data_IF_697568625470
#
_entry.id   IF_697568625470
#
_cell.length_a   1.000
_cell.length_b   1.000
_cell.length_c   1.000
_cell.angle_alpha   90.00
_cell.angle_beta   90.00
_cell.angle_gamma   90.00
#
_symmetry.space_group_name_H-M   'P 1'
#
loop_
_entity.id
_entity.type
_entity.pdbx_description
1 polymer ?
#
# COMPACT_ATOMS: atom_id res chain seq x y z
N UNK A 1 10.06 -26.21 -8.26
CA UNK A 1 9.65 -24.95 -8.45
C UNK A 1 10.78 -23.61 -7.77
N UNK A 2 10.82 -23.03 -8.55
CA UNK A 2 12.29 -21.63 -8.36
C UNK A 2 11.47 -20.95 -7.09
N UNK A 3 12.85 -21.00 -6.08
CA UNK A 3 12.31 -20.52 -4.47
C UNK A 3 12.24 -18.82 -5.10
N UNK A 4 11.20 -18.59 -3.92
CA UNK A 4 10.77 -17.25 -4.10
C UNK A 4 11.75 -16.02 -3.21
N UNK A 5 12.12 -14.61 -3.80
CA UNK A 5 12.80 -14.01 -3.01
C UNK A 5 13.29 -14.28 -1.42
N UNK A 6 11.91 -13.98 -0.71
CA UNK A 6 12.44 -14.82 0.50
C UNK A 6 13.51 -15.74 0.80
N UNK A 7 12.67 -17.19 -0.23
CA UNK A 7 13.28 -18.35 0.15
C UNK A 7 14.86 -18.08 -0.40
N UNK A 8 15.32 -17.55 -1.23
CA UNK A 8 16.71 -16.92 -1.67
C UNK A 8 17.43 -16.10 -0.43
N UNK A 9 16.81 -15.40 0.54
CA UNK A 9 16.97 -14.98 1.16
C UNK A 9 17.50 -15.33 2.62
N UNK A 10 17.47 -17.19 2.36
CA UNK A 10 17.44 -18.04 3.53
C UNK A 10 16.07 -18.50 4.57
N UNK A 11 14.92 -17.41 4.11
CA UNK A 11 13.78 -17.80 5.01
C UNK A 11 12.52 -18.92 4.97
N UNK A 12 12.05 -19.23 5.15
CA UNK A 12 11.00 -20.28 5.07
C UNK A 12 9.77 -19.88 4.23
N UNK A 13 9.30 -20.50 3.66
CA UNK A 13 8.35 -20.20 2.63
C UNK A 13 6.70 -20.65 3.92
N UNK A 14 6.01 -19.89 4.12
CA UNK A 14 4.67 -19.68 5.01
C UNK A 14 3.93 -19.99 3.86
N UNK A 15 2.67 -20.67 4.70
CA UNK A 15 1.38 -20.30 3.82
C UNK A 15 0.46 -19.70 4.69
N UNK A 16 -0.03 -18.80 5.09
CA UNK A 16 -1.43 -17.91 5.52
C UNK A 16 -2.51 -18.23 5.55
N UNK A 17 -2.78 -19.63 6.80
CA UNK A 17 -4.66 -19.68 6.59
C UNK A 17 -5.32 -19.09 7.66
N UNK A 18 -4.65 -18.06 8.32
CA UNK A 18 -5.17 -17.21 9.83
C UNK A 18 -6.05 -15.66 9.11
N UNK A 19 -5.54 -15.46 7.97
CA UNK A 19 -6.41 -14.54 7.60
C UNK A 19 -5.54 -13.47 7.71
N UNK A 20 -5.65 -12.23 8.13
CA UNK A 20 -4.70 -10.38 7.95
C UNK A 20 -3.48 -10.72 9.34
N UNK A 21 -2.63 -11.71 9.04
CA UNK A 21 -1.87 -11.41 10.50
C UNK A 21 -0.49 -10.06 9.94
N UNK A 22 -0.31 -9.71 11.01
CA UNK A 22 0.74 -8.87 11.16
C UNK A 22 2.27 -9.59 10.75
N UNK A 23 2.18 -10.32 11.97
CA UNK A 23 3.73 -10.78 11.82
C UNK A 23 4.09 -11.69 10.33
N UNK A 24 3.05 -11.85 9.69
CA UNK A 24 3.57 -12.26 8.35
C UNK A 24 2.99 -11.57 7.17
N UNK A 25 3.23 -10.00 7.41
CA UNK A 25 2.93 -8.69 6.57
C UNK A 25 1.86 -8.81 5.87
N UNK A 26 0.64 -8.68 7.04
CA UNK A 26 -0.65 -8.66 6.76
C UNK A 26 -0.80 -9.02 5.39
N UNK A 27 -1.81 -8.53 4.52
CA UNK A 27 -2.70 -8.63 2.68
C UNK A 27 -1.10 -8.59 1.89
N UNK A 28 -1.73 -9.92 0.98
CA UNK A 28 -1.03 -9.61 0.15
C UNK A 28 -2.02 -8.84 -1.12
N UNK A 29 -0.98 -8.68 -1.43
CA UNK A 29 -1.43 -7.09 -2.60
C UNK A 29 -1.88 -7.86 -4.32
N UNK A 30 -2.71 -7.62 -4.56
CA UNK A 30 -3.34 -7.60 -5.58
C UNK A 30 -2.33 -7.74 -7.26
N UNK A 31 -2.36 -8.70 -7.97
CA UNK A 31 -1.69 -8.25 -9.71
C UNK A 31 -1.94 -7.26 -10.35
N UNK A 32 -2.93 -6.46 -10.19
CA UNK A 32 -3.32 -5.72 -11.05
C UNK A 32 -2.38 -4.14 -10.14
N UNK A 33 -2.59 -4.28 -9.15
CA UNK A 33 -2.50 -3.18 -8.14
C UNK A 33 -0.85 -3.05 -7.73
N UNK A 34 -0.13 -4.47 -8.46
CA UNK A 34 1.60 -4.23 -7.93
C UNK A 34 1.87 -4.02 -9.59
N UNK A 35 1.18 -4.28 -10.85
CA UNK A 35 1.53 -3.50 -12.09
C UNK A 35 1.33 -2.04 -11.71
N UNK A 36 0.37 -1.29 -11.89
CA UNK A 36 -0.23 -0.42 -11.38
C UNK A 36 1.01 0.61 -10.80
N UNK A 37 1.35 -0.13 -9.62
CA UNK A 37 2.86 0.39 -8.84
C UNK A 37 3.83 0.46 -9.56
N UNK A 38 3.93 -0.93 -10.29
CA UNK A 38 5.35 -0.42 -11.35
C UNK A 38 5.70 0.70 -12.00
N UNK A 39 4.08 0.54 -13.34
CA UNK A 39 4.14 1.79 -13.63
C UNK A 39 4.26 2.80 -13.52
N UNK A 40 3.58 3.24 -12.09
CA UNK A 40 3.89 5.02 -11.14
C UNK A 40 5.22 4.85 -11.03
N UNK A 41 6.12 4.35 -10.21
CA UNK A 41 7.62 4.35 -9.69
C UNK A 41 8.60 4.60 -11.39
N UNK A 42 8.28 4.02 -12.57
CA UNK A 42 8.65 4.97 -13.67
C UNK A 42 8.38 6.02 -14.25
N UNK A 43 7.42 6.68 -13.88
CA UNK A 43 7.29 8.27 -14.30
C UNK A 43 7.36 8.72 -13.29
N UNK A 44 7.09 10.34 -13.29
CA UNK A 44 7.12 11.67 -13.02
C UNK A 44 5.71 11.98 -12.80
N UNK A 45 5.41 13.01 -11.86
CA UNK A 45 4.12 13.61 -11.42
C UNK A 45 4.41 14.69 -10.64
N UNK A 46 3.46 15.56 -10.79
CA UNK A 46 3.48 16.89 -9.51
C UNK A 46 3.11 16.08 -7.69
N UNK A 47 3.81 16.37 -6.89
CA UNK A 47 3.51 15.83 -5.97
C UNK A 47 2.09 16.30 -5.24
N UNK A 48 2.10 17.56 -5.23
CA UNK A 48 1.09 18.42 -4.74
C UNK A 48 -0.71 17.97 -5.67
N UNK A 49 -0.25 18.51 -6.62
CA UNK A 49 -1.73 17.71 -7.25
C UNK A 49 -1.82 16.11 -7.23
N UNK A 50 -0.69 15.47 -7.31
CA UNK A 50 -1.04 14.08 -6.56
C UNK A 50 -1.94 13.82 -5.43
N UNK A 51 -1.30 14.31 -4.74
CA UNK A 51 -2.33 14.33 -2.96
C UNK A 51 -3.36 15.09 -3.19
N UNK A 52 -3.73 16.31 -4.03
CA UNK A 52 -5.09 16.79 -3.92
C UNK A 52 -5.98 15.79 -4.69
N UNK A 53 -5.48 15.25 -5.85
CA UNK A 53 -6.13 14.32 -6.50
C UNK A 53 -6.76 12.72 -5.84
N UNK A 54 -5.71 12.13 -5.22
CA UNK A 54 -5.73 11.06 -4.23
C UNK A 54 -6.72 11.49 -3.46
N UNK A 55 -6.76 12.42 -2.38
CA UNK A 55 -7.41 13.02 -1.46
C UNK A 55 -9.47 13.48 -1.72
N UNK A 56 -9.31 13.96 -3.35
CA UNK A 56 -10.56 13.85 -4.00
C UNK A 56 -11.09 12.53 -4.58
N UNK A 57 -9.86 11.56 -4.78
CA UNK A 57 -10.70 10.09 -5.27
C UNK A 57 -11.11 9.27 -3.90
N UNK A 58 -10.86 9.18 -2.91
CA UNK A 58 -10.82 8.58 -1.42
C UNK A 58 -11.71 8.99 -0.95
N UNK A 59 -11.92 10.77 -0.58
CA UNK A 59 -13.59 11.04 -0.41
C UNK A 59 -14.38 10.75 -1.23
N UNK A 60 -14.84 10.50 -2.22
CA UNK A 60 -16.01 9.53 -3.14
C UNK A 60 -16.55 8.44 -2.17
N UNK A 61 -15.14 7.29 -1.90
CA UNK A 61 -15.89 6.26 -1.18
C UNK A 61 -15.70 6.63 0.66
N UNK A 62 -15.30 7.51 1.20
CA UNK A 62 -15.09 7.74 2.39
C UNK A 62 -17.01 8.08 2.91
N UNK A 63 -17.14 9.41 1.82
CA UNK A 63 -18.42 10.42 1.75
C UNK A 63 -17.61 11.16 3.03
N UNK A 64 -16.63 11.55 3.32
CA UNK A 64 -16.10 12.80 3.91
C UNK A 64 -15.83 13.95 2.80
N UNK A 65 -15.56 15.04 3.34
CA UNK A 65 -15.82 16.23 2.79
C UNK A 65 -14.45 16.78 1.83
N UNK A 66 -13.04 16.31 2.54
CA UNK A 66 -11.90 15.88 2.27
C UNK A 66 -10.90 15.01 2.88
N UNK A 67 -9.74 14.32 2.16
CA UNK A 67 -9.38 13.33 2.42
C UNK A 67 -7.90 13.46 2.42
N UNK A 68 -6.44 13.03 3.38
CA UNK A 68 -5.46 13.32 2.82
C UNK A 68 -4.57 11.73 2.95
N UNK A 69 -3.73 11.47 2.18
CA UNK A 69 -3.45 10.19 2.17
C UNK A 69 -2.01 10.50 2.81
N UNK A 70 -1.39 9.45 4.05
CA UNK A 70 -0.34 9.67 4.48
C UNK A 70 0.28 8.07 4.37
N UNK A 71 1.75 7.75 4.78
CA UNK A 71 2.15 7.12 4.57
C UNK A 71 2.01 5.38 5.29
N UNK A 72 1.21 6.08 6.31
CA UNK A 72 0.39 4.95 7.33
C UNK A 72 -0.61 5.80 8.38
N UNK A 73 -1.42 4.38 9.09
CA UNK A 73 -2.11 5.17 10.18
C UNK A 73 -1.42 6.05 11.22
N UNK A 74 -0.37 5.65 11.79
CA UNK A 74 0.46 6.16 12.89
C UNK A 74 1.08 7.85 12.16
N UNK A 75 1.48 7.72 10.85
CA UNK A 75 1.94 8.88 10.32
C UNK A 75 0.71 10.14 10.53
N UNK A 76 -0.48 9.22 9.97
CA UNK A 76 -1.69 9.94 10.23
C UNK A 76 -2.34 10.71 11.44
N UNK A 77 -1.75 9.92 12.37
CA UNK A 77 -2.05 10.43 13.83
C UNK A 77 -1.45 11.55 14.11
N UNK A 78 -0.05 11.18 13.94
CA UNK A 78 0.99 11.96 14.40
C UNK A 78 0.78 14.01 13.86
N UNK A 79 0.39 13.88 12.58
CA UNK A 79 -0.36 15.02 11.85
C UNK A 79 -1.51 15.39 12.61
N UNK A 80 -2.67 14.91 12.67
CA UNK A 80 -3.83 15.01 12.92
C UNK A 80 -3.79 15.82 14.70
N UNK A 81 -3.25 15.53 15.12
CA UNK A 81 -3.10 16.09 16.98
C UNK A 81 -2.21 16.77 17.11
#
# INVERSE_FOLDING_TARGET
>A
MTPNIYQQLGLKKVINACGKMTILGVSSVAPEVMQATARAASAFVEIDALVEKTGELVSRYTGAEDSYITSCASAGIAIAV
#
